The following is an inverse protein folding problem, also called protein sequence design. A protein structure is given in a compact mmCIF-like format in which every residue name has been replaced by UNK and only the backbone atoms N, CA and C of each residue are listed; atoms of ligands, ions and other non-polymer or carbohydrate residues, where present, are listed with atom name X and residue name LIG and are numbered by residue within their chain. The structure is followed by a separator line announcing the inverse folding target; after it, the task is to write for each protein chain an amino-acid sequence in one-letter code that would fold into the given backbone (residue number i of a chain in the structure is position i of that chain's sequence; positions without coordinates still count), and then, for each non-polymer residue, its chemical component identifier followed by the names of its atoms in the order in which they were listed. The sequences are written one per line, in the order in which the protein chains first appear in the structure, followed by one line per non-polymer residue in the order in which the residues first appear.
data_IF_535181723246
#
_entry.id   IF_535181723246
#
_cell.length_a   1.000
_cell.length_b   1.000
_cell.length_c   1.000
_cell.angle_alpha   90.00
_cell.angle_beta   90.00
_cell.angle_gamma   90.00
#
_symmetry.space_group_name_H-M   'P 1'
#
loop_
_entity.id
_entity.type
_entity.pdbx_description
1 polymer ?
#
# COMPACT_ATOMS: atom_id res chain seq x y z
N UNK A 1 60.45 169.39 -35.01
CA UNK A 1 60.70 170.18 -33.29
C UNK A 1 60.20 168.75 -32.48
N UNK A 2 61.86 168.51 -31.88
CA UNK A 2 61.94 167.91 -30.76
C UNK A 2 61.34 167.14 -30.00
N UNK A 3 61.91 165.94 -30.19
CA UNK A 3 62.38 165.08 -29.10
C UNK A 3 62.44 164.85 -28.03
N UNK A 4 62.11 163.34 -27.66
CA UNK A 4 62.95 162.73 -26.57
C UNK A 4 62.22 161.41 -26.44
N UNK A 5 63.82 161.01 -26.93
CA UNK A 5 63.54 159.38 -26.67
C UNK A 5 63.58 158.78 -25.60
N UNK A 6 63.35 157.36 -25.02
CA UNK A 6 64.27 156.50 -23.46
C UNK A 6 63.92 155.56 -23.56
N UNK A 7 64.90 154.76 -23.48
CA UNK A 7 65.56 153.56 -23.51
C UNK A 7 64.58 152.49 -22.94
N UNK A 8 63.62 151.75 -23.20
CA UNK A 8 63.24 150.66 -22.08
C UNK A 8 64.20 150.06 -21.46
N UNK A 9 63.79 149.81 -20.37
CA UNK A 9 64.70 149.20 -19.76
C UNK A 9 64.44 147.33 -19.56
N UNK A 10 65.67 146.97 -19.86
CA UNK A 10 65.95 145.22 -19.81
C UNK A 10 65.23 144.69 -19.10
N UNK A 11 65.77 145.35 -17.45
CA UNK A 11 65.36 144.79 -16.01
C UNK A 11 63.43 144.68 -16.28
N UNK A 12 62.43 145.44 -16.82
CA UNK A 12 61.10 145.71 -16.92
C UNK A 12 60.60 144.59 -18.20
N UNK A 13 60.74 144.43 -18.89
CA UNK A 13 60.94 143.34 -19.95
C UNK A 13 61.36 141.88 -19.41
N UNK A 14 61.97 141.70 -18.74
CA UNK A 14 63.17 140.37 -18.43
C UNK A 14 61.33 140.12 -17.05
N UNK A 15 61.10 140.96 -16.23
CA UNK A 15 60.29 140.96 -15.21
C UNK A 15 58.71 140.88 -16.03
N UNK A 16 58.39 141.19 -16.60
CA UNK A 16 57.26 141.00 -17.69
C UNK A 16 57.60 139.18 -17.99
N UNK A 17 58.75 138.60 -18.85
CA UNK A 17 59.19 137.76 -19.46
C UNK A 17 59.51 136.30 -18.06
N UNK A 18 59.32 136.97 -17.05
CA UNK A 18 59.67 135.70 -15.70
C UNK A 18 58.28 136.32 -15.38
N UNK A 19 57.17 137.16 -15.13
CA UNK A 19 55.89 136.60 -14.73
C UNK A 19 55.02 136.06 -15.69
N UNK A 20 55.07 136.84 -16.86
CA UNK A 20 54.32 135.72 -17.83
C UNK A 20 54.98 134.12 -18.21
N UNK A 21 56.41 133.94 -18.08
CA UNK A 21 56.55 132.31 -17.94
C UNK A 21 56.51 132.16 -16.66
N UNK A 22 56.73 133.01 -15.59
CA UNK A 22 55.78 132.12 -14.47
C UNK A 22 54.48 131.52 -14.44
N UNK A 23 53.64 132.36 -14.94
CA UNK A 23 52.46 132.79 -15.09
C UNK A 23 51.80 131.16 -15.90
N UNK A 24 52.99 130.83 -17.23
CA UNK A 24 52.80 129.73 -18.66
C UNK A 24 52.96 128.84 -17.64
N UNK A 25 54.59 128.86 -16.59
CA UNK A 25 54.78 127.97 -16.25
C UNK A 25 53.86 127.03 -15.05
N UNK A 26 53.19 127.99 -13.92
CA UNK A 26 52.34 127.23 -13.28
C UNK A 26 51.12 126.97 -14.27
N UNK A 27 50.63 127.69 -14.98
CA UNK A 27 49.58 127.15 -15.71
C UNK A 27 49.80 125.97 -16.52
N UNK A 28 51.01 125.82 -16.99
CA UNK A 28 51.07 124.42 -17.87
C UNK A 28 51.38 123.50 -16.44
N UNK A 29 51.83 123.62 -15.89
CA UNK A 29 52.37 122.40 -14.32
C UNK A 29 50.55 122.46 -13.43
N UNK A 30 50.25 123.56 -13.45
CA UNK A 30 48.41 123.18 -13.49
C UNK A 30 47.79 122.58 -14.00
N UNK A 31 48.27 122.44 -15.55
CA UNK A 31 47.48 121.62 -16.68
C UNK A 31 48.31 120.32 -16.90
N UNK A 32 49.46 120.18 -16.64
CA UNK A 32 49.98 118.87 -16.49
C UNK A 32 49.27 118.10 -15.39
N UNK A 33 49.33 118.81 -13.81
CA UNK A 33 48.77 118.46 -13.02
C UNK A 33 47.33 117.47 -12.56
N UNK A 34 46.71 118.49 -13.45
CA UNK A 34 45.33 118.62 -13.74
C UNK A 34 44.57 117.19 -15.15
N UNK A 35 45.90 117.41 -15.70
CA UNK A 35 45.29 116.15 -17.10
C UNK A 35 46.43 114.94 -16.35
N UNK A 36 47.25 114.64 -15.44
CA UNK A 36 47.63 113.38 -14.52
C UNK A 36 46.39 113.34 -13.64
N UNK A 37 45.78 114.24 -13.22
CA UNK A 37 44.69 114.14 -12.05
C UNK A 37 43.40 113.62 -12.90
N UNK A 38 43.06 114.40 -14.28
CA UNK A 38 41.83 113.33 -14.86
C UNK A 38 42.42 111.78 -15.30
N UNK A 39 43.57 111.98 -15.88
CA UNK A 39 43.95 110.67 -16.01
C UNK A 39 44.17 109.26 -15.10
N UNK A 40 44.25 110.11 -13.95
CA UNK A 40 44.39 109.31 -12.60
C UNK A 40 42.72 109.07 -12.54
N UNK A 41 42.30 110.08 -12.49
CA UNK A 41 40.45 109.94 -12.15
C UNK A 41 39.87 109.15 -13.50
N UNK A 42 40.28 108.85 -14.48
CA UNK A 42 39.45 108.13 -15.47
C UNK A 42 40.25 106.60 -15.64
N UNK A 43 41.27 106.45 -15.26
CA UNK A 43 41.93 105.27 -14.84
C UNK A 43 40.75 104.58 -13.77
N UNK A 44 40.88 105.20 -12.63
CA UNK A 44 40.06 104.50 -11.42
C UNK A 44 38.77 104.58 -11.61
N UNK A 45 38.25 105.58 -12.96
CA UNK A 45 36.52 105.29 -13.29
C UNK A 45 36.52 104.12 -13.82
N UNK A 46 37.57 103.52 -14.83
CA UNK A 46 37.70 102.61 -15.59
C UNK A 46 37.98 101.18 -14.74
N UNK A 47 38.71 100.87 -13.90
CA UNK A 47 39.11 100.39 -12.70
C UNK A 47 38.01 99.94 -11.64
N UNK A 48 36.98 100.96 -11.26
CA UNK A 48 35.71 101.09 -10.82
C UNK A 48 35.07 100.11 -11.67
N UNK A 49 34.76 100.75 -12.84
CA UNK A 49 33.81 99.78 -13.51
C UNK A 49 34.36 98.66 -14.02
N UNK A 50 35.16 97.95 -14.16
CA UNK A 50 35.73 96.52 -14.31
C UNK A 50 35.91 95.81 -13.28
N UNK A 51 35.88 96.65 -11.51
CA UNK A 51 35.87 96.07 -10.38
C UNK A 51 34.04 95.60 -10.00
N UNK A 52 33.78 96.71 -10.77
CA UNK A 52 32.07 96.98 -10.63
C UNK A 52 31.35 95.19 -11.19
N UNK A 53 31.68 95.29 -12.65
CA UNK A 53 31.65 94.23 -13.45
C UNK A 53 31.78 92.57 -12.75
N UNK A 54 33.13 92.37 -12.45
CA UNK A 54 33.48 91.44 -11.90
C UNK A 54 32.95 91.24 -10.67
N UNK A 55 32.48 92.27 -9.78
CA UNK A 55 31.46 91.99 -8.49
C UNK A 55 30.07 91.17 -9.21
N UNK A 56 29.47 92.15 -10.31
CA UNK A 56 28.18 91.46 -10.52
C UNK A 56 28.03 89.81 -11.31
N UNK A 57 29.34 89.73 -11.98
CA UNK A 57 29.63 88.40 -12.72
C UNK A 57 29.96 87.41 -11.09
N UNK A 58 30.58 88.21 -10.27
CA UNK A 58 30.87 87.13 -9.05
C UNK A 58 29.84 86.68 -8.24
N UNK A 59 28.52 88.03 -8.36
CA UNK A 59 27.54 87.40 -7.80
C UNK A 59 26.72 86.85 -8.53
N UNK A 60 26.61 86.89 -9.96
CA UNK A 60 25.64 85.79 -10.73
C UNK A 60 25.89 84.36 -10.22
N UNK A 61 27.13 84.08 -10.54
CA UNK A 61 27.85 82.95 -10.23
C UNK A 61 27.72 82.32 -8.97
N UNK A 62 27.56 83.17 -7.71
CA UNK A 62 27.50 83.03 -6.44
C UNK A 62 25.92 82.81 -6.53
N UNK A 63 24.98 82.97 -7.27
CA UNK A 63 24.01 82.69 -7.27
C UNK A 63 23.28 81.76 -7.61
N UNK A 64 24.18 81.52 -8.90
CA UNK A 64 23.92 80.25 -10.07
C UNK A 64 24.46 78.69 -9.09
N UNK A 65 25.29 79.10 -8.60
CA UNK A 65 26.13 77.76 -7.18
C UNK A 65 25.59 77.72 -6.20
N UNK A 66 24.78 78.56 -5.65
CA UNK A 66 24.07 78.63 -4.59
C UNK A 66 22.39 77.97 -5.15
N UNK A 67 21.75 78.10 -6.07
CA UNK A 67 21.26 77.65 -7.10
C UNK A 67 21.12 75.81 -7.04
N UNK A 68 22.25 75.77 -8.06
CA UNK A 68 22.78 74.37 -8.23
C UNK A 68 23.04 73.48 -6.27
N UNK A 69 23.49 74.17 -5.77
CA UNK A 69 23.76 73.44 -4.24
C UNK A 69 22.17 73.38 -3.23
N UNK A 70 21.40 74.00 -3.90
CA UNK A 70 19.68 73.46 -3.04
C UNK A 70 19.22 72.78 -4.45
N UNK A 71 19.44 72.70 -5.41
CA UNK A 71 18.98 71.66 -6.19
C UNK A 71 19.67 69.96 -5.64
N UNK A 72 21.08 70.27 -5.50
CA UNK A 72 21.79 68.83 -5.02
C UNK A 72 21.24 68.21 -3.90
N UNK A 73 20.61 69.61 -2.69
CA UNK A 73 20.28 68.85 -1.26
C UNK A 73 19.12 68.07 -1.60
N UNK A 74 17.91 68.86 -2.35
CA UNK A 74 16.83 68.24 -2.59
C UNK A 74 16.97 66.86 -3.09
N UNK A 75 17.89 66.62 -4.34
CA UNK A 75 17.96 65.41 -4.86
C UNK A 75 18.64 64.11 -4.24
N UNK A 76 19.83 64.60 -2.89
CA UNK A 76 20.30 63.96 -2.16
C UNK A 76 19.47 63.67 -0.99
N UNK A 77 18.69 64.64 -0.52
CA UNK A 77 17.25 64.15 0.09
C UNK A 77 16.24 63.10 -0.38
N UNK A 78 15.63 63.26 -1.88
CA UNK A 78 14.97 62.03 -2.30
C UNK A 78 15.93 60.91 -2.33
N UNK A 79 17.30 60.79 -2.88
CA UNK A 79 18.05 59.49 -3.03
C UNK A 79 18.18 58.81 -1.50
N UNK A 80 18.42 59.40 -0.48
CA UNK A 80 18.25 59.36 0.87
C UNK A 80 17.11 58.07 0.95
N UNK A 81 15.42 58.98 0.45
CA UNK A 81 14.36 58.42 0.96
C UNK A 81 14.19 57.23 0.18
N UNK A 82 14.60 57.35 -1.17
CA UNK A 82 14.74 55.91 -1.74
C UNK A 82 15.77 54.57 -1.59
N UNK A 83 16.90 55.18 -1.55
CA UNK A 83 17.41 54.35 -0.28
C UNK A 83 17.24 53.83 0.51
N UNK A 84 16.16 54.44 1.73
CA UNK A 84 15.57 54.05 2.69
C UNK A 84 14.59 52.90 2.32
N UNK A 85 13.94 53.35 1.40
CA UNK A 85 12.53 52.68 0.55
C UNK A 85 13.22 51.33 0.23
N UNK A 86 14.13 51.30 -0.59
CA UNK A 86 14.56 50.14 -1.02
C UNK A 86 15.21 49.21 0.03
N UNK A 87 15.89 49.11 1.51
CA UNK A 87 16.14 48.66 1.75
C UNK A 87 15.06 47.93 3.16
N UNK A 88 14.16 48.85 2.73
CA UNK A 88 12.81 48.58 3.42
C UNK A 88 12.24 47.20 2.69
N UNK A 89 12.19 47.45 1.41
CA UNK A 89 11.61 46.47 0.81
C UNK A 89 12.49 45.28 0.38
N UNK A 90 13.82 44.98 0.30
CA UNK A 90 14.76 44.29 1.09
C UNK A 90 14.75 43.32 2.46
N UNK A 91 14.11 43.95 3.09
CA UNK A 91 14.24 43.72 4.20
C UNK A 91 12.77 42.86 4.48
N UNK A 92 12.16 42.87 3.75
CA UNK A 92 10.40 42.30 3.84
C UNK A 92 10.51 41.06 2.57
N UNK A 93 11.34 41.57 1.89
CA UNK A 93 11.61 40.24 0.45
C UNK A 93 12.76 38.96 1.17
N UNK A 94 13.46 39.36 1.79
CA UNK A 94 14.09 38.37 3.02
C UNK A 94 13.33 37.50 3.74
N UNK A 95 12.79 38.35 4.45
CA UNK A 95 11.93 37.70 5.64
C UNK A 95 10.70 36.86 5.14
N UNK A 96 9.98 37.07 3.64
CA UNK A 96 9.55 36.38 2.95
C UNK A 96 10.26 35.71 2.44
N UNK A 97 11.36 34.90 1.83
CA UNK A 97 12.14 34.34 1.47
C UNK A 97 12.29 33.33 2.96
N UNK A 98 12.63 33.39 3.68
CA UNK A 98 13.08 32.54 4.84
C UNK A 98 11.91 31.92 5.48
N UNK A 99 10.85 32.57 5.69
CA UNK A 99 9.41 31.27 5.59
C UNK A 99 9.16 30.97 4.56
N UNK A 100 8.88 30.99 3.24
CA UNK A 100 9.09 30.03 2.24
C UNK A 100 9.63 29.20 1.71
N UNK A 101 11.22 28.99 2.47
CA UNK A 101 12.45 28.55 2.78
C UNK A 101 11.92 27.43 3.75
N UNK A 102 11.69 28.03 4.97
CA UNK A 102 11.06 27.17 5.72
C UNK A 102 9.60 26.19 5.44
N UNK A 103 8.73 26.62 4.82
CA UNK A 103 7.31 26.10 4.59
C UNK A 103 8.01 24.99 3.38
N UNK A 104 8.87 24.99 2.49
CA UNK A 104 9.57 24.66 1.45
C UNK A 104 10.65 22.89 2.38
N UNK A 105 11.07 23.57 2.70
CA UNK A 105 11.24 22.19 3.95
C UNK A 105 10.89 21.42 4.64
N UNK A 106 9.95 21.66 5.09
CA UNK A 106 8.76 20.91 5.88
C UNK A 106 7.58 20.05 4.77
N UNK A 107 7.15 20.92 3.59
CA UNK A 107 6.76 20.28 2.58
C UNK A 107 7.50 19.01 1.69
N UNK A 108 8.54 18.85 2.04
CA UNK A 108 9.40 18.22 1.48
C UNK A 108 9.57 16.99 2.60
N UNK A 109 9.79 17.21 3.91
CA UNK A 109 9.91 16.03 4.87
C UNK A 109 8.46 15.52 5.07
N UNK A 110 6.93 15.83 4.93
CA UNK A 110 5.93 15.77 4.76
C UNK A 110 5.57 14.41 3.76
N UNK A 111 6.24 15.18 1.94
CA UNK A 111 6.04 14.27 1.35
C UNK A 111 7.07 13.53 0.89
N UNK A 112 8.20 13.24 1.99
CA UNK A 112 9.20 11.89 1.84
C UNK A 112 8.21 11.02 2.93
N UNK A 113 7.45 11.54 4.27
CA UNK A 113 7.27 10.90 4.71
C UNK A 113 5.95 9.97 4.42
N UNK A 114 4.87 10.61 3.52
CA UNK A 114 3.96 10.31 2.69
C UNK A 114 3.97 9.21 1.79
N UNK A 115 5.56 9.26 0.82
CA UNK A 115 5.82 7.84 -0.12
C UNK A 115 6.43 7.15 1.07
N UNK A 116 6.96 7.26 2.26
CA UNK A 116 7.20 5.79 2.67
C UNK A 116 6.06 5.56 3.53
N UNK A 117 5.06 5.78 3.77
CA UNK A 117 4.05 5.31 4.40
C UNK A 117 2.89 4.66 3.07
N UNK A 118 2.63 5.27 2.13
CA UNK A 118 2.16 4.89 0.89
C UNK A 118 3.23 3.17 0.17
N UNK A 119 4.46 3.05 0.53
CA UNK A 119 5.02 2.00 -0.08
C UNK A 119 4.97 1.03 1.25
N UNK A 120 4.85 1.28 2.35
CA UNK A 120 4.39 0.12 3.61
C UNK A 120 2.67 -0.15 3.23
N UNK A 121 2.15 0.60 3.04
CA UNK A 121 0.66 0.40 2.83
C UNK A 121 0.74 -0.40 1.42
N UNK A 122 1.38 -0.61 0.44
CA UNK A 122 1.35 -0.97 -1.00
C UNK A 122 1.85 -3.04 -0.48
N UNK A 123 3.19 -2.56 0.22
CA UNK A 123 3.80 -4.23 0.54
C UNK A 123 2.19 -4.57 1.58
N UNK A 124 2.03 -3.87 2.39
CA UNK A 124 0.84 -4.63 3.46
C UNK A 124 -0.67 -4.94 2.54
N UNK A 125 -0.88 -4.39 1.38
CA UNK A 125 -1.30 -4.87 0.50
C UNK A 125 -1.43 -5.65 -0.46
N UNK A 126 -0.52 -6.11 -0.56
CA UNK A 126 0.16 -7.20 -1.37
C UNK A 126 0.33 -8.85 -0.65
N UNK A 127 0.45 -7.98 1.02
CA UNK A 127 0.74 -9.45 1.87
C UNK A 127 -0.49 -10.00 1.92
N UNK A 128 -1.80 -8.61 2.27
CA UNK A 128 -3.17 -9.63 2.06
C UNK A 128 -3.71 -10.02 1.12
N UNK A 129 -3.39 -9.98 0.23
CA UNK A 129 -4.28 -10.39 -1.24
C UNK A 129 -3.61 -11.83 -0.83
N UNK A 130 -2.07 -12.14 -1.01
CA UNK A 130 -1.83 -13.29 -0.78
C UNK A 130 -2.13 -14.06 -0.09
N UNK A 131 -2.25 -13.80 1.29
CA UNK A 131 -3.06 -14.60 2.51
C UNK A 131 -4.66 -14.85 1.91
N UNK A 132 -5.27 -14.09 1.17
CA UNK A 132 -6.64 -13.69 0.67
C UNK A 132 -6.65 -15.05 0.04
N UNK A 133 -5.57 -15.25 -1.18
CA UNK A 133 -5.60 -16.31 -1.95
C UNK A 133 -5.10 -17.96 -1.60
N UNK A 134 -4.20 -17.81 -0.25
CA UNK A 134 -4.09 -19.04 0.31
C UNK A 134 -5.21 -19.64 1.19
N UNK A 135 -6.66 -18.94 1.51
CA UNK A 135 -7.44 -18.93 2.35
C UNK A 135 -8.43 -19.05 1.13
N UNK A 136 -8.71 -18.62 0.42
CA UNK A 136 -9.92 -19.30 -0.87
C UNK A 136 -9.08 -20.62 -0.91
N UNK A 137 -7.89 -20.80 -1.43
CA UNK A 137 -6.99 -22.26 -1.49
C UNK A 137 -7.56 -23.26 -0.82
N UNK A 138 -7.43 -23.04 0.81
CA UNK A 138 -7.32 -23.94 1.69
C UNK A 138 -9.41 -24.31 1.46
N UNK A 139 -9.94 -23.22 1.81
CA UNK A 139 -11.44 -23.09 1.68
C UNK A 139 -11.99 -24.81 0.57
N UNK A 140 -11.92 -24.14 -0.26
CA UNK A 140 -11.84 -25.14 -1.42
C UNK A 140 -11.35 -26.75 -1.72
N UNK A 141 -10.27 -26.82 -0.70
CA UNK A 141 -9.81 -27.33 -0.70
C UNK A 141 -10.68 -28.54 1.06
N UNK A 142 -11.15 -27.64 1.36
CA UNK A 142 -11.81 -28.29 2.82
C UNK A 142 -13.34 -28.75 2.61
N UNK A 143 -13.74 -28.25 1.46
CA UNK A 143 -15.12 -28.47 0.15
C UNK A 143 -14.85 -29.46 -0.07
N UNK A 144 -13.89 -29.73 -0.85
CA UNK A 144 -14.16 -30.92 -1.45
C UNK A 144 -13.53 -32.09 -0.83
N UNK A 145 -12.41 -32.04 0.30
CA UNK A 145 -12.60 -33.04 1.68
C UNK A 145 -13.86 -33.40 2.04
N UNK A 146 -14.84 -32.27 2.22
CA UNK A 146 -16.33 -32.58 2.74
C UNK A 146 -17.13 -33.56 2.14
N UNK A 147 -17.04 -33.07 0.75
CA UNK A 147 -17.95 -33.89 0.25
C UNK A 147 -17.40 -35.28 -0.56
N UNK A 148 -16.00 -35.90 0.37
CA UNK A 148 -15.75 -37.09 -0.20
C UNK A 148 -15.71 -37.89 0.88
N UNK A 149 -15.89 -37.55 2.13
CA UNK A 149 -16.43 -37.58 3.48
C UNK A 149 -17.82 -37.89 3.89
N UNK A 150 -18.73 -36.89 3.11
CA UNK A 150 -20.07 -37.33 3.21
C UNK A 150 -20.37 -38.72 1.93
N UNK A 151 -19.54 -38.49 0.92
CA UNK A 151 -20.26 -39.74 -0.15
C UNK A 151 -19.56 -40.88 0.79
N UNK A 152 -18.31 -41.22 1.54
CA UNK A 152 -18.17 -42.47 2.58
C UNK A 152 -19.10 -42.82 2.97
N UNK A 153 -19.31 -41.67 4.25
CA UNK A 153 -20.96 -42.09 5.08
C UNK A 153 -21.77 -43.02 4.24
N UNK A 154 -22.25 -42.35 3.58
CA UNK A 154 -23.27 -42.51 2.56
C UNK A 154 -23.13 -43.92 2.37
N UNK A 155 -21.83 -44.13 1.36
CA UNK A 155 -21.38 -45.85 1.23
C UNK A 155 -22.08 -46.37 2.32
N UNK A 156 -20.97 -45.76 3.12
CA UNK A 156 -21.12 -46.79 4.54
C UNK A 156 -22.40 -47.24 5.13
N UNK A 157 -23.13 -46.73 5.12
CA UNK A 157 -24.59 -46.70 5.53
C UNK A 157 -25.51 -47.84 5.00
N UNK A 158 -24.83 -47.36 3.26
CA UNK A 158 -25.80 -48.57 2.45
C UNK A 158 -24.97 -50.10 3.24
N UNK A 159 -23.76 -50.12 3.22
CA UNK A 159 -22.89 -51.31 3.62
C UNK A 159 -23.46 -51.38 5.19
N UNK A 160 -23.78 -50.92 6.16
CA UNK A 160 -24.34 -51.29 7.32
C UNK A 160 -26.16 -52.03 6.89
N UNK A 161 -26.77 -51.10 5.97
CA UNK A 161 -28.05 -51.20 5.71
C UNK A 161 -28.63 -53.16 5.06
N UNK A 162 -27.23 -52.99 4.43
CA UNK A 162 -27.17 -54.49 3.74
C UNK A 162 -26.65 -55.43 4.56
N UNK A 163 -25.44 -55.67 4.81
CA UNK A 163 -24.64 -56.23 6.45
C UNK A 163 -25.98 -56.83 7.25
N UNK A 164 -27.46 -55.89 7.93
CA UNK A 164 -28.01 -55.74 8.64
C UNK A 164 -29.20 -56.77 7.81
N UNK A 165 -29.25 -56.95 6.63
CA UNK A 165 -30.05 -57.70 5.79
C UNK A 165 -30.11 -59.26 5.50
N UNK A 166 -28.71 -59.16 5.36
CA UNK A 166 -27.83 -60.63 5.28
C UNK A 166 -28.13 -61.27 6.63
N UNK A 167 -27.53 -60.61 7.71
CA UNK A 167 -27.88 -61.23 8.91
C UNK A 167 -28.73 -61.59 9.14
N UNK A 168 -30.12 -60.84 9.06
CA UNK A 168 -31.44 -61.24 8.98
C UNK A 168 -31.82 -62.41 8.32
N UNK A 169 -31.50 -62.34 6.83
CA UNK A 169 -31.69 -64.03 6.59
C UNK A 169 -30.83 -65.28 6.69
N UNK A 170 -29.34 -64.74 7.33
CA UNK A 170 -29.01 -65.83 7.86
C UNK A 170 -29.73 -66.19 9.31
N UNK A 171 -30.20 -65.86 10.63
CA UNK A 171 -30.74 -65.89 11.36
C UNK A 171 -32.16 -66.65 11.01
N UNK A 172 -32.59 -66.23 9.84
CA UNK A 172 -34.07 -67.02 9.72
C UNK A 172 -33.59 -68.63 9.14
N UNK A 173 -32.66 -68.53 8.11
CA UNK A 173 -31.66 -69.73 8.00
C UNK A 173 -31.57 -70.52 8.72
N UNK A 174 -30.76 -70.31 9.39
CA UNK A 174 -30.55 -71.20 11.17
C UNK A 174 -31.88 -71.37 11.92
N UNK A 175 -33.07 -70.45 12.02
CA UNK A 175 -34.12 -71.23 12.29
C UNK A 175 -34.43 -72.34 11.84
N UNK A 176 -34.49 -72.05 10.23
CA UNK A 176 -35.38 -73.10 9.62
C UNK A 176 -34.57 -74.16 9.50
N UNK A 177 -33.30 -74.39 9.64
CA UNK A 177 -32.23 -75.72 9.84
C UNK A 177 -32.87 -76.23 11.02
N UNK A 178 -33.03 -75.77 12.31
CA UNK A 178 -32.96 -75.93 13.51
C UNK A 178 -34.53 -76.44 13.84
N UNK A 179 -35.58 -75.93 12.63
CA UNK A 179 -36.60 -76.70 12.42
C UNK A 179 -36.42 -78.25 11.75
N UNK A 180 -35.68 -77.94 10.73
CA UNK A 180 -35.45 -79.20 9.64
C UNK A 180 -34.47 -80.27 10.66
N UNK A 181 -33.52 -80.31 11.85
CA UNK A 181 -33.16 -81.20 12.00
C UNK A 181 -34.06 -81.71 13.77
N UNK A 182 -34.87 -80.97 13.85
CA UNK A 182 -35.83 -81.81 14.91
C UNK A 182 -36.98 -82.39 14.14
N UNK A 183 -37.12 -82.25 12.95
CA UNK A 183 -38.39 -83.49 12.69
C UNK A 183 -37.29 -84.47 11.68
N UNK A 184 -35.80 -84.19 11.56
CA UNK A 184 -35.06 -85.33 10.94
C UNK A 184 -35.39 -86.05 12.10
N UNK A 185 -34.77 -85.65 13.73
CA UNK A 185 -34.92 -86.29 14.77
C UNK A 185 -36.14 -87.39 15.33
N UNK A 186 -37.17 -86.59 15.29
CA UNK A 186 -38.25 -87.59 15.32
C UNK A 186 -38.55 -88.65 14.60
N UNK A 187 -37.80 -88.43 13.07
CA UNK A 187 -38.37 -89.04 11.92
C UNK A 187 -37.15 -90.53 12.61
N UNK A 188 -35.73 -89.95 13.01
CA UNK A 188 -35.09 -91.64 13.28
C UNK A 188 -35.68 -91.95 14.47
N UNK A 189 -36.37 -91.71 15.37
CA UNK A 189 -36.91 -92.42 16.67
C UNK A 189 -37.93 -93.34 16.16
N UNK A 190 -39.11 -92.51 15.02
CA UNK A 190 -39.67 -93.27 14.49
C UNK A 190 -39.46 -94.68 14.12
N UNK A 191 -38.38 -94.48 13.25
CA UNK A 191 -37.36 -95.83 12.15
C UNK A 191 -37.00 -96.30 13.77
N UNK A 192 -36.32 -96.01 14.18
CA UNK A 192 -35.89 -97.02 15.68
C UNK A 192 -36.32 -97.85 16.19
N UNK A 193 -38.22 -97.22 16.24
CA UNK A 193 -39.74 -98.11 16.98
C UNK A 193 -39.94 -99.06 15.89
N UNK A 194 -40.22 -98.63 14.25
CA UNK A 194 -40.55 -99.30 13.68
C UNK A 194 -39.48 -100.83 13.23
N UNK A 195 -38.21 -100.31 13.19
CA UNK A 195 -36.98 -101.63 13.43
C UNK A 195 -37.13 -102.76 14.42
N UNK A 196 -37.71 -101.84 15.80
CA UNK A 196 -37.63 -103.04 17.19
C UNK A 196 -38.74 -103.68 17.15
N UNK A 197 -39.82 -103.21 16.16
CA UNK A 197 -41.02 -103.98 16.23
C UNK A 197 -41.39 -104.95 15.48
N UNK A 198 -40.40 -104.57 13.93
CA UNK A 198 -40.19 -106.02 12.80
C UNK A 198 -39.30 -106.75 13.06
N UNK A 199 -38.36 -106.51 13.80
CA UNK A 199 -37.41 -107.68 14.82
C UNK A 199 -38.27 -108.29 15.61
N UNK A 200 -39.32 -107.94 17.18
CA UNK A 200 -39.94 -108.43 17.51
C UNK A 200 -40.93 -109.31 16.51
N UNK A 201 -41.28 -108.85 15.71
CA UNK A 201 -42.11 -109.75 14.87
C UNK A 201 -41.30 -111.23 13.99
N UNK A 202 -40.19 -110.51 13.58
CA UNK A 202 -39.69 -111.58 12.76
C UNK A 202 -39.25 -112.51 13.59
N UNK A 203 -38.78 -112.07 14.86
CA UNK A 203 -38.53 -113.24 16.22
C UNK A 203 -39.66 -114.16 16.42
N UNK A 204 -40.78 -113.75 16.84
CA UNK A 204 -42.39 -114.61 16.68
C UNK A 204 -42.50 -115.66 15.56
N UNK A 205 -42.22 -115.05 14.27
CA UNK A 205 -42.06 -115.61 13.05
C UNK A 205 -40.88 -116.66 12.57
N UNK A 206 -40.19 -116.25 13.31
CA UNK A 206 -39.13 -117.37 13.66
C UNK A 206 -39.45 -118.59 14.86
N UNK A 207 -40.24 -118.42 16.05
CA UNK A 207 -40.57 -119.10 16.65
C UNK A 207 -41.38 -119.99 16.00
N UNK A 208 -42.78 -119.21 15.37
CA UNK A 208 -43.97 -120.05 14.53
C UNK A 208 -43.13 -120.99 13.99
N UNK A 209 -42.24 -121.49 12.94
CA UNK A 209 -41.42 -121.60 12.04
C UNK A 209 -41.17 -122.76 12.77
N UNK A 210 -40.15 -122.82 13.91
CA UNK A 210 -39.98 -123.59 14.92
C UNK A 210 -40.79 -124.82 15.94
N UNK A 211 -42.12 -123.96 16.11
CA UNK A 211 -43.03 -125.07 16.67
C UNK A 211 -44.06 -125.71 15.14
N UNK A 212 -43.63 -125.25 13.98
CA UNK A 212 -44.28 -126.19 12.63
C UNK A 212 -43.41 -127.00 12.48
N UNK A 213 -42.21 -126.42 12.11
CA UNK A 213 -41.43 -127.81 12.17
C UNK A 213 -41.65 -129.02 12.53
N UNK A 214 -41.77 -128.85 14.27
CA UNK A 214 -41.90 -129.32 15.46
C UNK A 214 -42.81 -130.57 15.07
N UNK A 215 -44.51 -130.22 14.28
CA UNK A 215 -45.36 -129.95 14.53
C UNK A 215 -45.51 -131.29 13.08
N UNK A 216 -44.93 -130.85 12.27
CA UNK A 216 -44.61 -131.65 11.38
C UNK A 216 -43.67 -133.11 11.31
N UNK A 217 -42.66 -132.74 12.06
CA UNK A 217 -42.01 -133.64 12.10
C UNK A 217 -43.32 -135.19 13.60
N UNK A 218 -43.44 -134.12 14.61
CA UNK A 218 -44.71 -135.19 14.91
C UNK A 218 -45.54 -136.21 14.15
N UNK A 219 -46.46 -134.86 13.26
CA UNK A 219 -46.98 -135.82 12.51
C UNK A 219 -46.47 -136.75 11.16
N UNK A 220 -45.26 -137.14 11.01
CA UNK A 220 -44.56 -137.92 10.33
C UNK A 220 -43.96 -138.85 11.25
N UNK A 221 -43.63 -138.82 12.66
CA UNK A 221 -44.00 -139.57 13.35
C UNK A 221 -44.86 -140.65 13.68
N UNK A 222 -46.14 -140.03 13.49
CA UNK A 222 -47.23 -140.66 14.18
C UNK A 222 -47.52 -141.54 12.56
N UNK A 223 -47.52 -140.92 11.68
CA UNK A 223 -48.00 -141.65 10.79
C UNK A 223 -46.89 -142.68 10.52
N UNK A 224 -46.02 -142.78 10.55
CA UNK A 224 -45.13 -143.84 10.84
C UNK A 224 -45.41 -144.74 11.53
N UNK A 225 -45.98 -144.73 12.56
CA UNK A 225 -46.16 -145.79 13.63
C UNK A 225 -47.70 -146.03 13.36
N UNK A 226 -48.88 -145.04 12.61
CA UNK A 226 -49.96 -146.08 12.10
C UNK A 226 -49.58 -146.21 11.04
N UNK A 227 -48.68 -146.81 10.31
CA UNK A 227 -48.09 -147.35 8.95
C UNK A 227 -47.86 -148.55 9.28
N UNK A 228 -47.04 -148.44 10.35
CA UNK A 228 -46.29 -150.36 11.28
C UNK A 228 -47.55 -151.17 11.60
N UNK A 229 -48.88 -150.06 11.91
CA UNK A 229 -49.96 -151.11 12.58
C UNK A 229 -50.69 -152.08 11.80
N UNK A 230 -50.60 -153.27 11.33
CA UNK A 230 -50.70 -154.51 10.85
C UNK A 230 -52.06 -153.99 9.77
N UNK A 231 -52.94 -153.56 10.51
CA UNK A 231 -54.33 -153.33 10.09
C UNK A 231 -54.21 -151.96 8.58
N UNK A 232 -53.03 -151.49 8.97
CA UNK A 232 -52.99 -150.02 7.99
C UNK A 232 -52.03 -150.69 6.73
N UNK A 233 -51.07 -151.79 6.97
CA UNK A 233 -49.85 -151.66 5.72
C UNK A 233 -50.28 -151.74 4.55
N UNK A 234 -51.51 -152.30 4.00
CA UNK A 234 -52.14 -152.20 2.74
C UNK A 234 -53.00 -150.43 2.24
N UNK A 235 -52.59 -149.70 3.09
CA UNK A 235 -53.57 -148.87 2.41
C UNK A 235 -51.96 -147.97 1.68
N UNK A 236 -53.05 -147.41 0.41
CA UNK A 236 -52.29 -146.30 -0.06
C UNK A 236 -51.30 -144.97 0.03
N UNK A 237 -51.66 -144.50 1.40
CA UNK A 237 -51.37 -143.67 1.75
C UNK A 237 -49.96 -143.83 2.85
N UNK A 238 -49.56 -145.63 3.48
CA UNK A 238 -48.55 -145.99 3.86
C UNK A 238 -47.60 -146.34 2.68
N UNK A 239 -47.34 -146.26 1.19
CA UNK A 239 -47.10 -146.29 0.15
C UNK A 239 -45.46 -145.39 0.08
N UNK A 240 -44.74 -145.88 1.20
CA UNK A 240 -43.64 -144.83 1.48
C UNK A 240 -42.74 -144.96 2.95
N UNK A 241 -44.05 -145.27 4.25
CA UNK A 241 -43.41 -145.33 5.32
C UNK A 241 -43.71 -146.71 5.69
N UNK A 242 -42.07 -147.61 5.99
CA UNK A 242 -42.25 -148.84 6.02
C UNK A 242 -40.47 -149.25 5.99
#
# INVERSE_FOLDING_TARGET
MSAVGQRISLGLVALVVLTVAGAAGTTVFYQDSAEQLRDQNDALRSENAELSEQLNETRTQLEATRERLNETRSRLNTRTQDVDQVANELNRTERQLNRTRTELSRTRDLLETARRNSSQLANRVAELEQRRDDLRTRVSSLEDREAELESTVSNLRSEVDSLESDLSAAADRVEELESTLQQRDSRIDELESNVSSLQSELDRKETEVEDLEAEVSDLESDLDTLCSQEENRNKSVCEGYG
#
